data_IF_706501018644
#
_entry.id   IF_706501018644
#
_cell.length_a   1.000
_cell.length_b   1.000
_cell.length_c   1.000
_cell.angle_alpha   90.00
_cell.angle_beta   90.00
_cell.angle_gamma   90.00
#
_symmetry.space_group_name_H-M   'P 1'
#
loop_
_entity.id
_entity.type
_entity.pdbx_description
1 polymer ?
#
# COMPACT_ATOMS: atom_id res chain seq x y z
N UNK A 1 1.86 -10.75 15.08
CA UNK A 1 2.36 -11.02 13.88
C UNK A 1 3.45 -9.63 13.17
N UNK A 2 4.37 -9.44 12.82
CA UNK A 2 4.81 -8.23 12.42
C UNK A 2 4.92 -8.11 11.32
N UNK A 3 3.80 -7.25 10.88
CA UNK A 3 3.38 -6.27 9.93
C UNK A 3 4.45 -5.78 9.34
N UNK A 4 5.07 -6.13 7.91
CA UNK A 4 6.45 -5.16 7.57
C UNK A 4 6.27 -4.66 6.06
N UNK A 5 6.63 -3.39 5.93
CA UNK A 5 6.72 -3.10 4.65
C UNK A 5 8.21 -2.77 3.94
N UNK A 6 8.00 -3.55 3.01
CA UNK A 6 9.79 -3.76 2.36
C UNK A 6 9.73 -2.25 1.34
N UNK A 7 10.83 -2.63 0.24
CA UNK A 7 11.07 -1.21 -0.67
C UNK A 7 9.35 -1.04 -1.07
N UNK A 8 9.88 0.11 -1.48
CA UNK A 8 8.66 0.71 -2.27
C UNK A 8 8.71 2.02 -3.12
N UNK A 9 8.34 2.05 -4.40
CA UNK A 9 8.64 2.84 -5.59
C UNK A 9 7.46 3.31 -5.87
N UNK A 10 7.43 4.52 -6.41
CA UNK A 10 6.33 5.44 -7.21
C UNK A 10 6.69 5.79 -8.64
N UNK A 11 5.95 4.76 -9.26
CA UNK A 11 6.49 5.58 -11.11
C UNK A 11 5.98 6.44 -11.75
N UNK A 12 5.02 7.35 -10.91
CA UNK A 12 4.93 8.34 -11.75
C UNK A 12 2.84 8.21 -11.91
N UNK A 13 2.09 7.17 -11.24
CA UNK A 13 1.47 6.64 -11.71
C UNK A 13 0.60 5.27 -10.20
N UNK A 14 1.54 5.07 -9.68
CA UNK A 14 1.39 4.00 -8.94
C UNK A 14 2.11 3.63 -7.96
N UNK A 15 1.80 3.34 -6.44
CA UNK A 15 2.87 3.36 -5.41
C UNK A 15 2.88 1.87 -5.49
N UNK A 16 3.91 1.08 -5.73
CA UNK A 16 3.95 -0.16 -5.85
C UNK A 16 5.02 -0.61 -4.36
N UNK A 17 4.91 -1.54 -3.70
CA UNK A 17 5.77 -2.14 -2.69
C UNK A 17 5.31 -3.71 -2.17
N UNK A 18 5.96 -3.88 -0.92
CA UNK A 18 5.60 -4.86 -0.68
C UNK A 18 5.50 -5.44 0.80
N UNK A 19 4.61 -5.93 1.27
CA UNK A 19 4.15 -6.25 2.76
C UNK A 19 4.03 -7.35 2.99
N UNK A 20 4.17 -7.86 4.06
CA UNK A 20 4.47 -9.48 4.74
C UNK A 20 2.74 -9.08 5.50
N UNK A 21 2.44 -10.17 5.56
CA UNK A 21 0.94 -10.44 5.48
C UNK A 21 0.53 -12.06 6.20
N UNK A 22 0.76 -12.40 7.11
CA UNK A 22 0.46 -13.93 7.54
C UNK A 22 2.00 -14.70 7.36
N UNK A 23 2.86 -13.74 7.32
CA UNK A 23 4.23 -14.07 7.17
C UNK A 23 4.49 -14.66 5.81
N UNK A 24 3.64 -14.26 4.73
CA UNK A 24 3.65 -14.37 3.35
C UNK A 24 4.01 -12.91 2.99
N UNK A 25 5.03 -12.72 1.92
CA UNK A 25 5.21 -11.31 1.30
C UNK A 25 4.52 -11.58 -0.20
N UNK A 26 3.54 -10.55 0.24
CA UNK A 26 2.69 -10.03 -1.02
C UNK A 26 2.93 -8.26 -1.75
N UNK A 27 3.03 -8.41 -3.18
CA UNK A 27 3.05 -7.22 -3.88
C UNK A 27 1.98 -6.45 -3.79
N UNK A 28 1.89 -5.53 -3.70
CA UNK A 28 0.46 -4.58 -3.51
C UNK A 28 0.93 -3.56 -4.17
N UNK A 29 -0.19 -2.66 -5.24
CA UNK A 29 -0.18 -1.42 -5.50
C UNK A 29 -1.42 -0.77 -4.84
N UNK A 30 -1.23 0.52 -5.33
CA UNK A 30 -2.18 1.65 -5.30
C UNK A 30 -2.02 2.72 -5.87
N UNK A 31 -3.23 2.79 -6.28
CA UNK A 31 -3.55 4.06 -7.33
C UNK A 31 -3.80 5.30 -6.77
N UNK A 32 -3.38 6.81 -7.26
CA UNK A 32 -3.43 7.79 -6.93
C UNK A 32 -5.18 8.07 -5.93
N UNK A 33 -6.00 7.82 -6.31
CA UNK A 33 -7.56 7.83 -5.72
C UNK A 33 -7.50 6.19 -4.57
N UNK A 34 -6.96 5.89 -5.13
CA UNK A 34 -6.88 4.64 -4.01
C UNK A 34 -6.09 5.29 -2.45
N UNK A 35 -4.63 5.90 -2.80
CA UNK A 35 -3.98 6.79 -1.85
C UNK A 35 -5.04 7.89 -1.49
N UNK A 36 -5.35 9.01 -1.90
CA UNK A 36 -6.62 9.75 -1.28
C UNK A 36 -7.49 9.61 -0.66
N UNK A 37 -8.32 8.05 -0.99
CA UNK A 37 -9.30 7.89 -0.26
C UNK A 37 -8.75 7.02 1.16
N UNK A 38 -7.64 6.67 1.07
CA UNK A 38 -7.13 5.67 2.63
C UNK A 38 -6.56 6.31 3.03
N UNK A 39 -5.83 7.37 2.88
CA UNK A 39 -4.31 7.75 3.22
C UNK A 39 -4.42 9.47 3.00
N UNK A 40 -5.62 10.07 3.89
CA UNK A 40 -5.72 11.13 3.96
C UNK A 40 -4.37 12.59 4.78
N UNK A 41 -4.72 12.84 3.97
CA UNK A 41 -3.18 13.90 4.42
C UNK A 41 -2.21 13.99 3.33
N UNK A 42 -1.80 12.99 2.01
CA UNK A 42 -1.12 12.83 1.37
C UNK A 42 -1.74 13.25 -0.39
N UNK A 43 -1.02 14.52 -0.74
CA UNK A 43 -2.10 15.14 -1.28
C UNK A 43 -1.37 14.63 -2.83
N UNK A 44 -1.94 14.50 -3.84
CA UNK A 44 -1.14 14.14 -5.35
C UNK A 44 -0.67 15.51 -5.57
N UNK A 45 -1.04 16.35 -5.32
CA UNK A 45 -0.27 17.22 -6.14
C UNK A 45 0.81 17.60 -6.55
N UNK A 46 2.01 16.96 -5.30
CA UNK A 46 3.22 16.90 -5.64
C UNK A 46 3.37 15.31 -5.55
N UNK A 47 3.65 15.04 -6.77
CA UNK A 47 4.25 13.36 -7.05
C UNK A 47 5.42 13.10 -6.07
N UNK A 48 6.16 14.10 -6.17
CA UNK A 48 7.40 14.07 -5.54
C UNK A 48 6.94 13.51 -3.95
N UNK A 49 5.77 14.12 -2.80
CA UNK A 49 5.62 13.37 -2.03
C UNK A 49 5.56 12.25 -1.63
N UNK A 50 4.30 11.80 -2.68
CA UNK A 50 4.40 10.01 -2.51
C UNK A 50 5.44 9.66 -2.60
N UNK A 51 6.27 9.97 -3.44
CA UNK A 51 7.51 8.95 -3.60
C UNK A 51 8.59 9.09 -2.09
N UNK A 52 8.22 10.30 -1.25
CA UNK A 52 8.68 10.32 -0.32
C UNK A 52 8.26 9.50 0.50
N UNK A 53 7.22 9.82 0.88
CA UNK A 53 6.07 9.32 2.02
C UNK A 53 5.83 8.03 1.96
N UNK A 54 5.90 6.92 0.90
CA UNK A 54 5.33 6.11 0.06
C UNK A 54 5.24 4.59 1.51
N UNK A 55 6.46 4.73 2.45
CA UNK A 55 6.16 3.90 3.16
C UNK A 55 4.83 4.48 4.08
N UNK A 56 4.91 5.24 4.77
CA UNK A 56 4.03 5.80 5.43
C UNK A 56 2.18 6.08 5.16
N UNK A 57 2.36 5.94 3.76
CA UNK A 57 1.51 5.79 2.88
C UNK A 57 0.67 4.45 3.40
N UNK A 58 1.85 3.37 2.75
CA UNK A 58 1.51 1.78 3.14
C UNK A 58 1.22 1.62 3.83
N UNK A 59 1.65 2.27 5.28
CA UNK A 59 0.86 1.88 7.05
C UNK A 59 -0.61 2.09 6.87
N UNK A 60 -0.99 3.49 5.99
CA UNK A 60 -2.39 3.95 6.20
C UNK A 60 -3.47 2.72 5.52
N UNK A 61 -2.66 2.60 4.39
CA UNK A 61 -3.17 1.84 3.35
C UNK A 61 -3.31 0.00 3.76
N UNK A 62 -2.85 -0.31 5.03
CA UNK A 62 -2.55 -1.68 5.48
C UNK A 62 -4.30 -2.14 6.17
N UNK A 63 -4.88 -1.42 6.52
CA UNK A 63 -6.24 -1.75 6.51
C UNK A 63 -6.91 -2.03 5.07
N UNK A 64 -6.51 -1.61 3.90
CA UNK A 64 -7.18 -1.92 2.75
C UNK A 64 -6.63 -3.21 2.11
N UNK A 65 -5.17 -2.94 2.28
CA UNK A 65 -4.59 -4.20 1.90
C UNK A 65 -5.11 -5.41 2.16
N UNK A 66 -5.03 -5.43 3.97
CA UNK A 66 -5.90 -6.66 4.67
C UNK A 66 -7.00 -7.22 4.49
N UNK A 67 -7.73 -6.29 4.47
CA UNK A 67 -9.66 -6.72 3.49
C UNK A 67 -9.01 -6.82 2.14
N UNK A 68 -8.33 -6.59 1.25
CA UNK A 68 -8.04 -6.89 -0.22
C UNK A 68 -7.66 -8.04 -0.08
N UNK A 69 -6.99 -8.72 0.97
CA UNK A 69 -5.94 -10.06 0.50
C UNK A 69 -6.60 -11.39 1.56
N UNK A 70 -7.15 -10.58 2.61
CA UNK A 70 -7.71 -11.72 3.53
C UNK A 70 -8.55 -12.64 3.25
N UNK A 71 -9.23 -12.46 1.80
CA UNK A 71 -10.20 -12.73 1.57
C UNK A 71 -9.65 -14.00 0.17
N UNK A 72 -8.06 -14.31 0.03
CA UNK A 72 -7.71 -15.64 -0.46
C UNK A 72 -8.01 -16.91 -0.22
N UNK A 73 -8.82 -17.04 1.22
CA UNK A 73 -9.09 -18.01 1.77
C UNK A 73 -10.29 -18.70 1.77
N UNK A 74 -11.32 -18.61 0.30
CA UNK A 74 -12.17 -19.50 -0.19
C UNK A 74 -12.29 -20.02 -0.96
N UNK A 75 -11.39 -21.35 -1.35
CA UNK A 75 -12.15 -22.36 -2.51
C UNK A 75 -10.68 -23.39 -1.94
N UNK A 76 -11.39 -24.46 -1.61
CA UNK A 76 -12.52 -25.28 -1.90
C UNK A 76 -11.97 -26.21 -3.15
#
# INVERSE_FOLDING_TARGET
MSEKIGPVDWDGHRLVGWIVLKGTCIKVEADRHTIHRHAPGFDDALTWEIKRHGAEIFEKLMPYFLAAYSTSDTSG
#
